data_IF_063200656323
#
_entry.id   IF_063200656323
#
_cell.length_a   1.000
_cell.length_b   1.000
_cell.length_c   1.000
_cell.angle_alpha   90.00
_cell.angle_beta   90.00
_cell.angle_gamma   90.00
#
_symmetry.space_group_name_H-M   'P 1'
#
loop_
_entity.id
_entity.type
_entity.pdbx_description
1 polymer ?
#
# COMPACT_ATOMS: atom_id res chain seq x y z
N UNK A 1 -2.94 14.08 -14.16
CA UNK A 1 -2.42 13.19 -13.87
C UNK A 1 -1.29 13.51 -13.02
N UNK A 2 -1.26 13.29 -11.10
CA UNK A 2 -0.22 13.11 -10.39
C UNK A 2 0.04 11.76 -9.51
N UNK A 3 1.38 11.70 -9.83
CA UNK A 3 2.01 10.07 -9.23
C UNK A 3 2.93 10.77 -8.21
N UNK A 4 3.28 9.80 -6.88
CA UNK A 4 4.01 10.37 -5.97
C UNK A 4 4.54 8.37 -6.15
N UNK A 5 5.82 8.32 -5.71
CA UNK A 5 6.39 6.99 -5.79
C UNK A 5 7.05 7.37 -4.18
N UNK A 6 6.96 6.58 -3.56
CA UNK A 6 7.56 6.21 -2.38
C UNK A 6 8.43 4.88 -1.94
N UNK A 7 9.47 4.66 -1.05
CA UNK A 7 9.91 3.31 -0.82
C UNK A 7 9.74 3.62 1.42
N UNK A 8 9.03 2.72 2.00
CA UNK A 8 8.74 2.37 3.21
C UNK A 8 9.41 1.30 3.25
N UNK A 9 10.77 0.98 3.69
CA UNK A 9 10.99 0.12 4.30
C UNK A 9 11.49 -1.14 3.15
N UNK A 10 10.76 -2.37 3.26
CA UNK A 10 10.65 -3.48 2.31
C UNK A 10 9.77 -3.26 1.34
N UNK A 11 8.84 -2.39 1.43
CA UNK A 11 7.20 -2.04 0.51
C UNK A 11 7.72 -0.72 -0.17
N UNK A 12 7.55 -0.37 -1.75
CA UNK A 12 7.27 0.50 -2.40
C UNK A 12 5.87 0.91 -3.12
N UNK A 13 6.10 2.25 -2.59
CA UNK A 13 4.41 2.18 -3.09
C UNK A 13 4.23 3.18 -4.06
N UNK A 14 3.44 3.25 -4.72
CA UNK A 14 2.76 4.06 -5.89
C UNK A 14 1.79 4.68 -5.58
N UNK A 15 1.58 6.10 -5.64
CA UNK A 15 0.05 6.62 -5.19
C UNK A 15 0.14 7.28 -6.28
N UNK A 16 -1.27 7.48 -6.64
CA UNK A 16 -1.51 8.37 -7.70
C UNK A 16 -2.92 8.82 -8.32
N UNK A 17 -3.03 9.87 -8.44
CA UNK A 17 -4.35 10.51 -8.82
C UNK A 17 -4.59 10.55 -10.23
N UNK A 18 -5.23 10.00 -10.49
CA UNK A 18 -6.07 9.61 -12.03
C UNK A 18 -7.00 10.52 -12.74
N UNK A 19 -6.99 10.79 -13.64
CA UNK A 19 -8.09 11.64 -14.21
C UNK A 19 -9.58 10.96 -14.42
N UNK A 20 -10.69 11.25 -13.72
CA UNK A 20 -11.77 10.48 -13.69
C UNK A 20 -12.69 10.72 -15.70
N UNK A 21 -13.04 9.42 -15.26
CA UNK A 21 -13.46 9.39 -16.80
C UNK A 21 -14.20 10.17 -17.06
N UNK A 22 -14.65 11.09 -18.05
CA UNK A 22 -15.40 12.37 -18.61
C UNK A 22 -15.33 13.58 -17.44
N UNK A 23 -14.17 13.86 -17.06
CA UNK A 23 -13.28 14.99 -16.81
C UNK A 23 -14.40 15.27 -15.29
N UNK A 24 -14.78 14.42 -14.54
CA UNK A 24 -15.36 14.99 -13.49
C UNK A 24 -14.50 14.35 -11.95
N UNK A 25 -13.38 15.31 -12.21
CA UNK A 25 -12.72 14.88 -11.04
C UNK A 25 -11.62 13.69 -10.73
N UNK A 26 -10.92 13.56 -9.74
CA UNK A 26 -10.00 12.57 -9.41
C UNK A 26 -10.10 11.24 -9.24
N UNK A 27 -9.54 10.39 -9.02
CA UNK A 27 -9.46 8.60 -8.93
C UNK A 27 -8.14 8.77 -8.36
N UNK A 28 -8.23 8.28 -6.61
CA UNK A 28 -7.26 7.83 -6.52
C UNK A 28 -6.75 6.50 -6.39
N UNK A 29 -5.79 5.93 -6.98
CA UNK A 29 -4.87 4.71 -7.35
C UNK A 29 -3.84 4.18 -6.19
N UNK A 30 -3.47 3.65 -5.60
CA UNK A 30 -2.21 3.11 -4.99
C UNK A 30 -1.73 1.07 -5.21
N UNK A 31 -1.30 1.26 -5.41
CA UNK A 31 -0.03 -0.13 -5.48
C UNK A 31 0.71 -0.10 -4.84
N UNK A 32 1.02 -1.27 -3.58
CA UNK A 32 2.50 -1.55 -2.62
C UNK A 32 2.84 -2.75 -3.28
N UNK A 33 4.11 -2.03 -3.82
CA UNK A 33 4.60 -4.04 -3.64
C UNK A 33 6.36 -4.00 -2.53
N UNK A 34 6.12 -5.57 -2.29
CA UNK A 34 7.33 -5.92 -1.32
C UNK A 34 8.60 -5.90 -2.58
N UNK A 35 9.50 -5.35 -1.70
CA UNK A 35 10.75 -5.77 -2.53
C UNK A 35 11.41 -7.18 -1.92
N UNK A 36 11.36 -8.12 -2.30
CA UNK A 36 12.07 -9.48 -2.18
C UNK A 36 13.97 -9.84 -2.52
N UNK A 37 14.51 -9.28 -1.32
CA UNK A 37 15.91 -9.45 -1.32
C UNK A 37 16.71 -7.76 -2.01
N UNK A 38 17.77 -8.67 -3.12
CA UNK A 38 18.53 -7.72 -3.51
C UNK A 38 18.32 -7.62 -5.06
N UNK A 39 17.10 -8.34 -5.62
CA UNK A 39 16.55 -8.39 -7.15
C UNK A 39 15.32 -6.86 -7.02
N UNK A 40 15.60 -7.33 -8.74
CA UNK A 40 14.59 -5.61 -9.45
C UNK A 40 12.93 -6.40 -9.30
N UNK A 41 12.77 -7.87 -8.49
CA UNK A 41 11.72 -8.48 -8.57
C UNK A 41 10.53 -7.58 -7.57
N UNK A 42 10.24 -6.86 -7.31
CA UNK A 42 9.22 -6.34 -6.33
C UNK A 42 7.91 -7.09 -6.64
N UNK A 43 7.53 -7.76 -5.42
CA UNK A 43 5.99 -8.57 -6.10
C UNK A 43 4.72 -7.29 -5.63
N UNK A 44 3.86 -7.15 -6.18
CA UNK A 44 2.64 -6.12 -6.13
C UNK A 44 2.19 -7.06 -4.62
N UNK A 45 1.73 -6.69 -3.97
CA UNK A 45 0.92 -7.63 -2.63
C UNK A 45 -0.31 -6.68 -2.04
N UNK A 46 -0.16 -5.09 -2.52
CA UNK A 46 -1.74 -4.80 -2.54
C UNK A 46 -1.79 -3.63 -3.74
N UNK A 47 -3.13 -3.70 -4.02
CA UNK A 47 -3.38 -2.64 -5.31
C UNK A 47 -4.90 -2.55 -5.22
N UNK A 48 -5.53 -0.86 -5.00
CA UNK A 48 -6.98 -0.19 -5.02
C UNK A 48 -6.42 0.83 -5.84
N UNK A 49 -7.46 0.24 -7.28
CA UNK A 49 -8.17 0.81 -8.31
C UNK A 49 -9.11 1.90 -7.89
N UNK A 50 -10.42 1.24 -6.49
CA UNK A 50 -11.02 1.55 -6.54
C UNK A 50 -11.23 3.12 -5.28
N UNK A 51 -10.18 3.19 -5.57
CA UNK A 51 -10.03 4.09 -4.10
C UNK A 51 -10.91 5.45 -4.36
N UNK A 52 -12.33 5.40 -3.92
CA UNK A 52 -13.10 6.35 -3.68
C UNK A 52 -14.51 5.59 -3.63
N UNK A 53 -14.34 4.68 -3.45
CA UNK A 53 -15.97 3.41 -2.91
C UNK A 53 -16.91 4.02 -4.17
N UNK A 54 -16.65 4.59 -5.52
CA UNK A 54 -17.49 4.94 -6.73
C UNK A 54 -17.71 6.80 -6.01
N UNK A 55 -16.82 7.75 -5.30
CA UNK A 55 -17.21 9.28 -4.77
C UNK A 55 -15.63 9.53 -6.14
N UNK A 56 -15.76 10.81 -6.30
CA UNK A 56 -14.58 11.28 -7.22
C UNK A 56 -14.02 12.50 -6.20
N UNK A 57 -12.79 12.65 -6.29
CA UNK A 57 -11.89 13.55 -5.24
C UNK A 57 -12.01 14.78 -6.43
N UNK A 58 -12.53 15.95 -5.84
CA UNK A 58 -12.47 17.54 -6.40
C UNK A 58 -11.24 18.47 -6.91
N UNK A 59 -10.40 17.67 -6.26
CA UNK A 59 -8.77 17.99 -6.47
C UNK A 59 -7.88 16.55 -6.37
N UNK A 60 -6.85 16.82 -7.14
CA UNK A 60 -5.81 15.84 -7.76
C UNK A 60 -4.62 15.27 -5.89
N UNK A 61 -4.55 16.56 -5.56
CA UNK A 61 -4.09 16.45 -4.35
C UNK A 61 -4.61 15.57 -2.94
N UNK A 62 -5.96 15.68 -3.12
CA UNK A 62 -7.14 15.35 -1.46
C UNK A 62 -7.05 13.45 -2.41
N UNK A 63 -7.14 13.09 -3.82
CA UNK A 63 -6.84 11.73 -4.47
C UNK A 63 -5.48 11.07 -4.19
N UNK A 64 -4.42 12.03 -3.70
CA UNK A 64 -3.02 11.61 -3.60
C UNK A 64 -2.59 11.93 -2.29
N UNK A 65 -3.43 12.35 -1.50
CA UNK A 65 -3.59 12.43 0.38
C UNK A 65 -3.78 10.59 0.50
N UNK A 66 -4.91 10.85 0.23
CA UNK A 66 -5.85 9.23 0.07
C UNK A 66 -5.39 8.37 0.04
N UNK A 67 -4.57 8.31 -1.44
CA UNK A 67 -4.45 6.93 -1.66
C UNK A 67 -2.60 6.73 -1.06
N UNK A 68 -2.10 7.51 -0.36
CA UNK A 68 -1.06 7.41 0.53
C UNK A 68 -1.11 7.14 2.11
N UNK A 69 -2.26 7.51 2.45
CA UNK A 69 -3.00 7.38 3.61
C UNK A 69 -3.25 5.40 3.58
N UNK A 70 -4.34 5.23 2.59
CA UNK A 70 -4.17 3.71 2.47
C UNK A 70 -3.05 3.00 2.26
N UNK A 71 -2.28 3.16 1.61
CA UNK A 71 -0.87 2.54 1.91
C UNK A 71 -0.26 2.40 3.17
N UNK A 72 -0.36 3.42 3.53
CA UNK A 72 0.39 3.58 5.20
C UNK A 72 -0.07 2.67 5.73
N UNK A 73 -1.65 3.04 5.73
CA UNK A 73 -2.95 2.16 6.70
C UNK A 73 -2.65 0.10 6.46
N UNK A 74 -2.49 0.16 5.11
CA UNK A 74 -1.96 -1.15 4.51
C UNK A 74 -0.74 -1.75 5.39
N UNK A 75 0.45 -0.83 4.88
CA UNK A 75 1.71 -1.59 5.41
C UNK A 75 1.97 -1.69 7.15
N UNK A 76 0.95 -0.48 7.63
CA UNK A 76 0.78 -1.19 9.02
C UNK A 76 0.77 -2.49 9.74
N UNK A 77 -0.64 -2.41 8.94
CA UNK A 77 -1.52 -3.93 9.22
C UNK A 77 -0.33 -5.18 8.74
N UNK A 78 -0.09 -4.96 7.80
CA UNK A 78 0.84 -6.11 7.06
C UNK A 78 2.10 -6.41 8.05
N UNK A 79 2.96 -5.32 8.57
CA UNK A 79 3.83 -5.10 9.26
C UNK A 79 3.53 -6.21 10.77
N UNK A 80 2.06 -5.75 11.30
CA UNK A 80 1.99 -5.91 12.56
C UNK A 80 1.41 -7.77 12.58
N UNK A 81 1.21 -8.21 11.39
CA UNK A 81 0.90 -9.45 11.33
C UNK A 81 1.94 -10.29 10.76
N UNK A 82 3.09 -10.02 10.10
CA UNK A 82 3.90 -10.68 10.23
C UNK A 82 5.20 -10.36 11.54
N UNK A 83 4.86 -9.92 12.73
CA UNK A 83 5.11 -8.87 14.13
C UNK A 83 4.50 -10.75 14.77
N UNK A 84 3.51 -10.77 14.59
CA UNK A 84 1.98 -11.48 15.16
C UNK A 84 3.11 -13.14 14.60
N UNK A 85 2.84 -13.55 13.92
CA UNK A 85 3.56 -14.67 13.02
C UNK A 85 4.69 -14.95 13.75
N UNK A 86 5.83 -14.05 13.18
CA UNK A 86 7.23 -14.33 14.32
C UNK A 86 7.01 -14.74 15.65
N UNK A 87 6.36 -14.27 16.12
CA UNK A 87 6.04 -14.33 18.05
C UNK A 87 5.64 -15.72 18.39
N UNK A 88 4.45 -16.11 17.36
CA UNK A 88 3.52 -17.14 17.44
C UNK A 88 4.74 -18.64 17.23
N UNK A 89 5.67 -18.26 16.13
CA UNK A 89 6.65 -19.41 16.05
C UNK A 89 7.62 -19.63 16.99
N UNK A 90 7.90 -18.50 17.26
CA UNK A 90 9.28 -18.29 18.68
C UNK A 90 8.79 -18.87 19.90
N UNK A 91 7.01 -18.95 20.21
CA UNK A 91 6.52 -19.10 21.55
C UNK A 91 6.37 -21.16 21.27
N UNK A 92 6.79 -22.00 20.43
CA UNK A 92 6.56 -23.04 19.57
C UNK A 92 8.05 -24.04 20.04
N UNK A 93 9.35 -23.40 20.22
CA UNK A 93 10.52 -24.00 20.68
C UNK A 93 10.63 -24.35 21.81
N UNK A 94 10.02 -23.61 23.06
CA UNK A 94 10.69 -23.96 24.04
C UNK A 94 9.67 -25.55 24.79
N UNK A 95 9.93 -26.41 24.75
CA UNK A 95 9.49 -27.59 25.50
C UNK A 95 10.21 -28.65 24.19
N UNK A 96 11.55 -28.81 24.60
CA UNK A 96 11.96 -30.04 25.07
C UNK A 96 12.88 -30.22 25.83
N UNK A 97 12.74 -31.11 26.96
CA UNK A 97 13.60 -31.72 28.14
C UNK A 97 14.45 -30.90 29.03
#
# INVERSE_FOLDING_TARGET
>A
MQFNERVDGEYRVYAGALDAPRGEGYIAAVVVSRMLGTGVKAREVFRDESLACGHRWQSADEALMFSMCKASEWIAADRQQAADLSSSLSGRREVQF
#
